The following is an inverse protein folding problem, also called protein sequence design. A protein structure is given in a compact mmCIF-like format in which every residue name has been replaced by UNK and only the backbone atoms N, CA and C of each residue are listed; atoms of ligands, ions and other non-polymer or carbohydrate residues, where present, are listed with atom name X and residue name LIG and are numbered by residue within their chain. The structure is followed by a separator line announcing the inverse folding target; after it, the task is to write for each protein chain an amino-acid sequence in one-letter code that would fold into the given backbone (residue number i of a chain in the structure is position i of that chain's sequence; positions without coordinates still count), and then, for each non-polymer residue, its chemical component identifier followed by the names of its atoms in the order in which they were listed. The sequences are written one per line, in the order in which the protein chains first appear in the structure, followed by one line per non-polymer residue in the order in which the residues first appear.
data_IF_502247114266
#
_entry.id   IF_502247114266
#
_cell.length_a   1.000
_cell.length_b   1.000
_cell.length_c   1.000
_cell.angle_alpha   90.00
_cell.angle_beta   90.00
_cell.angle_gamma   90.00
#
_symmetry.space_group_name_H-M   'P 1'
#
loop_
_entity.id
_entity.type
_entity.pdbx_description
1 polymer ?
#
# COMPACT_ATOMS: atom_id res chain seq x y z
N UNK A 1 -8.38 36.86 -16.55
CA UNK A 1 -7.89 36.14 -15.17
C UNK A 1 -7.96 34.44 -15.64
N UNK A 2 -7.00 33.90 -15.39
CA UNK A 2 -6.63 32.58 -15.02
C UNK A 2 -7.69 31.82 -14.35
N UNK A 3 -9.36 31.26 -15.06
CA UNK A 3 -10.16 29.99 -13.70
C UNK A 3 -8.52 29.19 -13.10
N UNK A 4 -9.02 28.79 -12.05
CA UNK A 4 -9.10 27.73 -11.41
C UNK A 4 -9.03 26.37 -12.09
N UNK A 5 -8.32 25.08 -12.17
CA UNK A 5 -8.52 24.21 -12.73
C UNK A 5 -7.61 23.15 -12.16
N UNK A 6 -8.35 21.90 -12.74
CA UNK A 6 -7.86 20.66 -12.22
C UNK A 6 -6.12 20.34 -12.96
N UNK A 7 -5.39 19.26 -11.85
CA UNK A 7 -4.10 18.54 -12.47
C UNK A 7 -4.21 17.78 -11.58
N UNK A 8 -3.00 16.77 -11.93
CA UNK A 8 -3.14 15.85 -11.26
C UNK A 8 -1.21 15.76 -11.27
N UNK A 9 -0.68 15.65 -10.03
CA UNK A 9 0.88 15.71 -9.46
C UNK A 9 1.17 14.01 -9.32
N UNK A 10 2.06 13.84 -10.33
CA UNK A 10 2.27 12.30 -10.96
C UNK A 10 4.06 12.09 -9.58
N UNK A 11 4.23 11.21 -9.16
CA UNK A 11 5.17 11.00 -7.61
C UNK A 11 5.59 9.14 -8.20
N UNK A 12 6.63 9.38 -8.84
CA UNK A 12 7.33 8.04 -9.13
C UNK A 12 8.62 7.72 -8.74
N UNK A 13 9.57 8.26 -7.37
CA UNK A 13 10.66 7.87 -7.19
C UNK A 13 11.46 6.70 -6.88
N UNK A 14 12.36 6.67 -7.46
CA UNK A 14 13.14 5.38 -7.18
C UNK A 14 13.20 4.80 -5.49
N UNK A 15 12.95 5.97 -4.42
CA UNK A 15 12.96 6.01 -3.52
C UNK A 15 11.57 5.36 -3.30
N UNK A 16 10.67 5.60 -3.70
CA UNK A 16 9.42 4.97 -3.15
C UNK A 16 9.20 3.52 -3.57
N UNK A 17 9.65 2.71 -2.60
CA UNK A 17 10.21 1.44 -2.89
C UNK A 17 10.32 0.60 -1.47
N UNK A 18 10.02 -0.73 -1.72
CA UNK A 18 10.23 -1.60 -0.51
C UNK A 18 10.59 -2.66 -0.78
N UNK A 19 11.31 -3.40 0.09
CA UNK A 19 11.67 -4.52 0.02
C UNK A 19 11.17 -5.97 0.97
N UNK A 20 10.25 -6.85 0.24
CA UNK A 20 9.83 -7.88 1.60
C UNK A 20 9.20 -9.46 0.66
N UNK A 21 8.91 -9.96 2.35
CA UNK A 21 8.59 -11.47 1.40
C UNK A 21 7.34 -11.58 1.32
N UNK A 22 6.93 -12.32 0.74
CA UNK A 22 4.69 -12.47 0.88
C UNK A 22 4.59 -14.63 0.19
N UNK A 23 3.49 -14.52 0.48
CA UNK A 23 2.68 -15.84 -0.26
C UNK A 23 1.82 -15.06 -0.94
N UNK A 24 1.17 -15.75 -2.00
CA UNK A 24 -0.55 -15.45 -2.24
C UNK A 24 -0.73 -16.58 -2.08
N UNK A 25 -1.88 -16.30 -1.18
CA UNK A 25 -2.68 -17.76 -1.73
C UNK A 25 -4.12 -17.19 -2.21
N UNK A 26 -3.99 -18.69 -3.38
CA UNK A 26 -5.16 -18.85 -3.99
C UNK A 26 -5.97 -19.18 -3.84
N UNK A 27 -6.34 -20.29 -2.74
CA UNK A 27 -7.50 -21.43 -2.13
C UNK A 27 -7.11 -21.76 -1.01
N UNK A 28 -8.36 -22.88 -0.71
CA UNK A 28 -7.81 -23.39 0.80
C UNK A 28 -6.80 -24.46 0.42
N UNK A 29 -5.94 -24.87 -0.76
CA UNK A 29 -5.10 -25.88 -0.90
C UNK A 29 -4.03 -25.43 -1.93
N UNK A 30 -3.71 -24.42 -2.48
CA UNK A 30 -3.18 -23.82 -3.46
C UNK A 30 -2.83 -22.26 -2.92
N UNK A 31 -1.28 -22.12 -3.05
CA UNK A 31 -0.72 -21.05 -2.37
C UNK A 31 0.91 -20.89 -3.55
N UNK A 32 1.21 -19.89 -3.71
CA UNK A 32 2.65 -19.66 -4.11
C UNK A 32 3.28 -20.32 -2.95
N UNK A 33 4.98 -20.43 -3.23
CA UNK A 33 5.84 -21.10 -2.40
C UNK A 33 6.03 -19.68 -1.70
N UNK A 34 7.10 -19.81 -0.89
CA UNK A 34 7.41 -18.33 0.23
C UNK A 34 8.58 -17.67 -1.03
N UNK A 35 8.36 -16.63 -0.94
CA UNK A 35 9.05 -15.57 -2.06
C UNK A 35 9.24 -14.44 -1.79
N UNK A 36 9.80 -13.02 -2.47
CA UNK A 36 9.37 -11.71 -2.08
C UNK A 36 9.67 -10.71 -3.52
N UNK A 37 9.84 -9.61 -3.23
CA UNK A 37 9.55 -8.50 -4.41
C UNK A 37 10.34 -7.11 -3.83
N UNK A 38 11.26 -6.71 -4.57
CA UNK A 38 11.07 -5.15 -4.37
C UNK A 38 10.24 -4.12 -4.99
N UNK A 39 9.46 -3.83 -4.36
CA UNK A 39 7.71 -3.42 -4.52
C UNK A 39 8.46 -2.03 -4.86
N UNK A 40 7.81 -1.56 -5.91
CA UNK A 40 7.49 0.03 -6.62
C UNK A 40 6.39 0.49 -6.09
N UNK A 41 5.89 1.74 -5.74
CA UNK A 41 5.07 2.55 -5.34
C UNK A 41 5.00 3.87 -6.13
N UNK A 42 3.93 4.30 -6.46
CA UNK A 42 3.61 5.21 -7.38
C UNK A 42 2.62 5.46 -6.93
N UNK A 43 2.84 7.52 -6.60
CA UNK A 43 1.18 7.85 -6.62
C UNK A 43 0.88 9.21 -7.19
N UNK A 44 -0.30 9.09 -7.80
CA UNK A 44 -0.90 10.44 -8.34
C UNK A 44 -2.75 11.54 -7.49
N UNK A 45 -1.70 12.01 -7.93
CA UNK A 45 -3.22 13.15 -6.72
C UNK A 45 -3.51 14.08 -7.58
N UNK A 46 -4.91 14.54 -7.86
CA UNK A 46 -5.52 15.08 -8.33
C UNK A 46 -5.77 16.39 -7.93
N UNK A 47 -5.75 18.07 -8.38
CA UNK A 47 -5.79 18.52 -7.22
C UNK A 47 -6.47 19.87 -8.09
N UNK A 48 -6.86 21.28 -7.11
CA UNK A 48 -6.72 22.37 -7.93
C UNK A 48 -5.90 23.56 -8.27
N UNK A 49 -5.59 23.90 -9.29
CA UNK A 49 -4.68 24.80 -9.45
C UNK A 49 -5.08 26.32 -8.96
N UNK A 50 -4.90 27.05 -8.07
CA UNK A 50 -5.41 28.29 -7.92
C UNK A 50 -4.80 29.50 -8.85
N UNK A 51 -5.28 30.78 -9.05
CA UNK A 51 -5.29 31.76 -9.89
C UNK A 51 -3.76 31.78 -9.63
N UNK A 52 -3.22 32.05 -8.81
CA UNK A 52 -1.35 32.48 -8.97
C UNK A 52 -0.95 31.05 -9.30
N UNK A 53 -1.25 29.98 -10.36
CA UNK A 53 -0.82 29.12 -10.74
C UNK A 53 -0.38 28.05 -9.43
N UNK A 54 -0.26 28.16 -8.48
CA UNK A 54 0.15 27.40 -7.96
C UNK A 54 -1.16 26.31 -6.95
N UNK A 55 -0.71 24.95 -6.64
CA UNK A 55 -1.68 24.07 -5.91
C UNK A 55 -0.80 23.62 -4.30
N UNK A 56 -0.69 23.21 -4.03
CA UNK A 56 0.01 22.95 -2.93
C UNK A 56 1.46 22.31 -2.61
N UNK A 57 2.09 21.68 -1.24
CA UNK A 57 3.49 21.01 -1.40
C UNK A 57 3.02 19.71 -1.57
N UNK A 58 3.45 19.01 -2.75
CA UNK A 58 3.52 17.58 -2.40
C UNK A 58 4.38 16.70 -1.37
N UNK A 59 5.51 17.47 -1.07
CA UNK A 59 6.41 16.95 -0.68
C UNK A 59 5.77 16.21 1.21
N UNK A 60 4.85 16.67 1.29
CA UNK A 60 3.92 15.74 2.37
C UNK A 60 3.49 14.62 1.90
N UNK A 61 3.02 14.47 1.06
CA UNK A 61 2.47 13.05 0.80
C UNK A 61 3.49 12.01 0.33
N UNK A 62 4.70 12.51 -0.20
CA UNK A 62 6.25 12.18 -0.69
C UNK A 62 6.44 11.25 0.65
N UNK A 63 6.91 12.08 1.64
CA UNK A 63 7.25 11.40 3.14
C UNK A 63 6.07 10.59 3.60
N UNK A 64 4.88 10.81 3.37
CA UNK A 64 3.63 9.90 3.73
C UNK A 64 4.04 8.40 2.67
N UNK A 65 4.42 8.99 1.98
CA UNK A 65 4.67 7.13 0.95
C UNK A 65 6.07 6.75 1.18
N UNK A 66 6.86 7.84 2.10
CA UNK A 66 8.43 7.18 2.41
C UNK A 66 7.79 6.64 3.61
N UNK A 67 7.57 6.86 4.37
CA UNK A 67 7.38 6.20 5.60
C UNK A 67 6.29 4.93 5.84
N UNK A 68 5.30 4.85 4.57
CA UNK A 68 4.44 3.66 4.42
C UNK A 68 5.59 2.51 3.74
N UNK A 69 6.31 2.87 3.05
CA UNK A 69 7.48 2.17 2.67
C UNK A 69 8.04 1.55 3.48
N UNK A 70 8.62 2.62 4.22
CA UNK A 70 9.57 1.87 5.09
C UNK A 70 8.84 1.15 6.76
N UNK A 71 7.89 1.21 6.60
CA UNK A 71 7.04 0.59 7.59
C UNK A 71 6.99 -1.38 6.79
N UNK A 72 6.79 -1.12 5.63
CA UNK A 72 6.82 -2.39 4.96
C UNK A 72 8.24 -3.05 4.20
N UNK A 73 9.57 -2.21 4.37
CA UNK A 73 10.52 -2.51 3.91
C UNK A 73 10.91 -3.86 5.39
N UNK A 74 12.07 -5.09 4.76
CA UNK A 74 12.56 -6.00 5.51
C UNK A 74 11.76 -6.49 6.00
N UNK A 75 10.52 -7.06 5.49
CA UNK A 75 9.62 -7.90 6.47
C UNK A 75 9.19 -9.21 5.47
N UNK A 76 8.70 -9.80 6.26
CA UNK A 76 7.77 -11.04 5.59
C UNK A 76 6.24 -11.06 6.05
N UNK A 77 5.34 -10.43 4.94
CA UNK A 77 4.17 -9.66 4.61
C UNK A 77 3.26 -10.96 4.53
N UNK A 78 2.56 -10.93 5.81
CA UNK A 78 1.32 -11.94 5.83
C UNK A 78 -0.26 -11.36 6.16
N UNK A 79 -1.27 -11.75 5.11
CA UNK A 79 -2.56 -11.48 5.68
C UNK A 79 -3.58 -12.22 7.02
N UNK A 80 -3.63 -10.77 7.51
CA UNK A 80 -4.43 -11.17 8.97
C UNK A 80 -5.92 -11.76 8.74
N UNK A 81 -6.41 -11.25 7.20
CA UNK A 81 -7.79 -11.79 7.12
C UNK A 81 -8.00 -12.44 5.94
N UNK A 82 -7.03 -13.43 6.11
CA UNK A 82 -7.12 -14.17 4.63
C UNK A 82 -8.26 -15.76 5.16
N UNK A 83 -9.43 -15.98 4.21
CA UNK A 83 -10.05 -17.36 4.72
C UNK A 83 -9.66 -18.11 4.37
N UNK A 84 -8.43 -18.47 4.10
CA UNK A 84 -7.79 -19.71 3.81
C UNK A 84 -6.29 -20.15 5.08
N UNK A 85 -6.71 -19.14 5.63
CA UNK A 85 -5.11 -18.90 7.04
C UNK A 85 -5.44 -18.91 8.57
N UNK A 86 -5.01 -20.03 8.95
CA UNK A 86 -5.44 -19.59 10.32
C UNK A 86 -3.99 -18.84 11.12
N UNK A 87 -4.65 -18.27 12.03
CA UNK A 87 -3.14 -17.40 12.91
C UNK A 87 -3.60 -18.10 14.29
N UNK A 88 -2.46 -18.17 14.85
CA UNK A 88 -2.50 -18.02 16.19
C UNK A 88 -0.97 -17.50 16.54
N UNK A 89 -0.65 -17.12 17.93
CA UNK A 89 0.58 -16.67 18.52
C UNK A 89 1.03 -17.13 19.89
N UNK A 90 2.04 -17.04 19.92
CA UNK A 90 2.61 -17.46 21.42
C UNK A 90 3.19 -16.13 21.95
N UNK A 91 4.38 -16.15 22.72
CA UNK A 91 5.01 -14.84 23.36
C UNK A 91 6.05 -14.55 21.87
N UNK A 92 6.95 -15.65 21.15
CA UNK A 92 7.79 -15.10 20.36
C UNK A 92 7.59 -15.48 18.69
N UNK A 93 6.57 -16.06 18.57
CA UNK A 93 6.10 -16.99 17.18
C UNK A 93 4.80 -16.17 16.89
N UNK A 94 4.97 -15.75 16.15
CA UNK A 94 3.82 -15.99 14.74
C UNK A 94 3.12 -17.90 14.21
N UNK A 95 2.19 -18.11 14.32
CA UNK A 95 1.77 -19.24 13.73
C UNK A 95 0.74 -19.24 12.46
N UNK A 96 1.48 -19.43 11.33
CA UNK A 96 -0.01 -19.59 9.64
C UNK A 96 -0.33 -20.98 9.55
N UNK A 97 -1.47 -21.50 9.88
CA UNK A 97 -1.53 -22.42 9.48
C UNK A 97 -2.48 -22.70 8.28
N UNK A 98 -1.72 -23.04 6.94
CA UNK A 98 -2.34 -23.19 5.33
C UNK A 98 -2.57 -25.05 5.58
N UNK A 99 -4.01 -25.19 4.86
CA UNK A 99 -3.87 -26.61 4.32
C UNK A 99 -3.65 -27.45 5.51
N UNK A 100 -3.74 -27.37 6.74
CA UNK A 100 -3.32 -28.55 7.47
C UNK A 100 -1.66 -28.18 8.44
N UNK A 101 -0.37 -27.53 7.07
CA UNK A 101 0.57 -27.34 7.21
C UNK A 101 0.87 -25.80 7.62
N UNK A 102 1.70 -26.10 9.09
CA UNK A 102 2.08 -24.78 10.04
C UNK A 102 3.39 -24.33 9.43
N UNK A 103 3.09 -22.88 9.60
CA UNK A 103 4.50 -21.92 9.09
C UNK A 103 4.47 -21.07 10.45
N UNK A 104 5.73 -21.48 10.95
CA UNK A 104 6.61 -20.36 11.96
C UNK A 104 6.95 -19.23 11.75
N UNK A 105 6.86 -18.11 12.27
CA UNK A 105 7.82 -17.34 12.12
C UNK A 105 8.20 -16.35 13.26
N UNK A 106 9.37 -15.56 13.51
CA UNK A 106 9.32 -14.93 14.27
C UNK A 106 8.15 -13.64 14.55
N UNK A 107 8.09 -12.76 15.73
CA UNK A 107 7.29 -11.89 15.29
C UNK A 107 7.88 -10.55 15.14
N UNK A 108 9.22 -10.09 15.19
CA UNK A 108 10.12 -9.29 14.32
C UNK A 108 9.94 -9.39 13.09
N UNK A 109 10.07 -10.60 12.59
CA UNK A 109 10.43 -10.94 10.89
C UNK A 109 9.13 -10.67 10.39
N UNK A 110 7.65 -10.37 10.79
CA UNK A 110 6.60 -10.83 10.05
C UNK A 110 5.51 -9.16 9.94
N UNK A 111 5.43 -8.37 9.36
CA UNK A 111 4.55 -7.69 9.41
C UNK A 111 2.77 -8.03 9.07
N UNK A 112 1.90 -8.31 10.07
CA UNK A 112 0.70 -8.95 9.47
C UNK A 112 -0.14 -7.54 9.14
N UNK A 113 -0.68 -7.95 7.88
CA UNK A 113 -0.97 -6.31 7.12
C UNK A 113 -3.07 -6.74 7.90
N UNK A 114 -3.53 -5.81 7.26
CA UNK A 114 -5.07 -6.25 7.71
C UNK A 114 -5.68 -6.12 6.22
N UNK A 115 -5.44 -7.07 5.88
CA UNK A 115 -5.75 -7.39 4.33
C UNK A 115 -5.90 -9.14 4.57
N UNK A 116 -6.69 -9.35 3.50
CA UNK A 116 -7.30 -10.77 2.73
C UNK A 116 -6.43 -11.52 2.53
N UNK A 117 -5.62 -10.71 1.57
CA UNK A 117 -4.34 -11.31 0.65
C UNK A 117 -3.30 -10.98 0.69
N UNK A 118 -2.08 -10.85 -0.17
CA UNK A 118 -1.09 -9.87 0.10
C UNK A 118 -0.02 -10.01 -1.74
N UNK A 119 -1.40 -9.25 -2.30
CA UNK A 119 -1.19 -9.06 -3.79
C UNK A 119 -1.27 -7.42 -4.09
N UNK A 120 -0.64 -7.12 -4.98
CA UNK A 120 -0.29 -5.64 -5.47
C UNK A 120 -1.61 -4.68 -5.41
N UNK A 121 -2.67 -5.63 -5.99
CA UNK A 121 -4.48 -5.08 -5.71
C UNK A 121 -4.44 -4.93 -4.07
N UNK A 122 -4.42 -5.63 -3.62
CA UNK A 122 -4.64 -5.49 -1.98
C UNK A 122 -3.60 -4.31 -1.13
N UNK A 123 -2.81 -4.22 -1.41
CA UNK A 123 -1.38 -3.43 -1.00
C UNK A 123 -1.45 -2.39 -1.83
N UNK A 124 -2.21 -2.26 -3.08
CA UNK A 124 -2.09 -0.48 -3.74
C UNK A 124 -3.90 -0.19 -2.78
N UNK A 125 -4.38 -0.66 -2.43
CA UNK A 125 -6.05 -0.43 -1.66
C UNK A 125 -5.61 0.25 -0.09
N UNK A 126 -4.45 -0.65 0.54
CA UNK A 126 -4.04 -0.37 1.73
C UNK A 126 -3.27 1.14 1.52
N UNK A 127 -2.72 0.92 0.78
CA UNK A 127 -1.78 2.47 0.50
C UNK A 127 -2.76 3.90 0.30
N UNK A 128 -3.75 3.45 -0.35
CA UNK A 128 -5.01 4.77 -0.43
C UNK A 128 -5.65 5.10 0.71
N UNK A 129 -6.12 3.67 1.29
CA UNK A 129 -6.62 4.20 2.72
C UNK A 129 -5.55 4.53 3.79
N UNK A 130 -4.27 4.59 3.75
CA UNK A 130 -3.53 5.17 5.04
C UNK A 130 -3.82 6.30 4.64
N UNK A 131 -3.10 6.81 3.17
CA UNK A 131 -3.30 7.89 2.61
C UNK A 131 -4.36 8.97 3.04
N UNK A 132 -5.63 8.55 2.79
CA UNK A 132 -7.27 8.94 3.25
C UNK A 132 -7.80 9.29 4.45
N UNK A 133 -6.71 8.60 5.62
CA UNK A 133 -7.48 8.86 7.61
C UNK A 133 -6.89 10.32 7.02
N UNK A 134 -6.20 10.99 6.88
CA UNK A 134 -6.46 12.40 7.34
C UNK A 134 -7.14 13.14 6.58
N UNK A 135 -8.04 13.47 6.48
CA UNK A 135 -9.29 14.01 5.45
C UNK A 135 -8.71 15.69 5.98
N UNK A 136 -8.49 16.46 7.08
CA UNK A 136 -7.80 17.68 6.94
C UNK A 136 -7.11 18.15 6.15
N UNK A 137 -5.79 17.34 6.11
CA UNK A 137 -4.47 17.41 5.24
C UNK A 137 -5.64 17.46 3.88
N UNK A 138 -6.18 16.19 3.62
CA UNK A 138 -6.92 15.91 2.05
C UNK A 138 -7.91 17.42 1.87
N UNK A 139 -8.74 18.10 2.69
CA UNK A 139 -9.34 19.46 2.51
C UNK A 139 -8.19 20.56 2.63
N UNK A 140 -7.32 20.64 3.42
CA UNK A 140 -6.39 21.62 3.07
C UNK A 140 -5.46 21.49 1.55
N UNK A 141 -5.26 20.47 1.42
CA UNK A 141 -4.51 20.44 -0.19
C UNK A 141 -5.32 20.22 -1.65
N UNK A 142 -6.73 20.86 -0.37
CA UNK A 142 -8.09 20.22 -2.66
C UNK A 142 -7.77 19.03 -2.98
N UNK A 143 -8.06 17.80 -2.50
CA UNK A 143 -7.24 16.68 -3.47
C UNK A 143 -8.69 16.17 -3.47
N UNK A 144 -8.78 15.92 -4.67
CA UNK A 144 -10.10 15.48 -5.49
C UNK A 144 -9.57 13.96 -5.61
N UNK A 145 -8.71 13.23 -5.97
CA UNK A 145 -8.47 12.18 -5.97
C UNK A 145 -7.26 11.54 -6.02
N UNK A 146 -7.76 10.40 -5.56
CA UNK A 146 -5.79 9.70 -5.13
C UNK A 146 -5.71 8.04 -5.98
N UNK A 147 -4.87 8.52 -6.66
CA UNK A 147 -4.66 6.60 -7.28
C UNK A 147 -2.80 6.49 -6.15
N UNK A 148 -3.17 5.22 -6.30
CA UNK A 148 -1.64 4.51 -5.39
C UNK A 148 -1.61 3.11 -7.00
N UNK A 149 -0.34 3.18 -7.46
CA UNK A 149 -0.24 1.61 -7.85
C UNK A 149 1.10 1.30 -7.24
N UNK A 150 0.82 -0.13 -7.04
CA UNK A 150 2.02 -0.73 -6.16
C UNK A 150 2.46 -2.17 -7.46
N UNK A 151 3.73 -2.33 -7.45
CA UNK A 151 4.68 -2.69 -8.31
C UNK A 151 5.09 -3.70 -7.81
N UNK A 152 5.33 -5.18 -8.92
CA UNK A 152 5.97 -6.54 -7.90
C UNK A 152 6.89 -6.57 -8.69
N UNK A 153 6.97 -5.80 -10.22
CA UNK A 153 8.29 -5.98 -10.79
C UNK A 153 8.10 -4.69 -11.75
N UNK A 154 9.02 -4.39 -12.34
CA UNK A 154 9.10 -3.37 -13.47
C UNK A 154 7.55 -3.52 -14.65
N UNK A 155 6.98 -2.49 -14.82
CA UNK A 155 6.20 -3.54 -15.92
C UNK A 155 4.71 -3.86 -15.13
N UNK A 156 4.68 -4.40 -13.97
CA UNK A 156 3.46 -5.10 -13.23
C UNK A 156 3.59 -4.37 -12.54
N UNK A 157 1.94 -4.11 -12.47
CA UNK A 157 1.29 -3.18 -11.31
C UNK A 157 -0.14 -3.29 -11.08
N UNK A 158 -1.03 -3.57 -9.56
CA UNK A 158 -2.33 -3.26 -9.67
C UNK A 158 -2.30 -1.69 -9.10
N UNK A 159 -3.65 -1.51 -9.27
CA UNK A 159 -3.96 0.58 -8.52
C UNK A 159 -5.11 0.33 -7.79
N UNK A 160 -5.53 1.25 -7.10
CA UNK A 160 -6.52 1.46 -6.27
C UNK A 160 -6.74 3.14 -6.43
N UNK A 161 -8.18 3.29 -6.48
CA UNK A 161 -8.18 4.69 -6.56
C UNK A 161 -9.30 4.82 -5.39
N UNK A 162 -9.20 6.75 -4.80
CA UNK A 162 -10.07 7.12 -3.97
C UNK A 162 -10.40 8.55 -4.41
N UNK A 163 -11.71 8.66 -4.33
CA UNK A 163 -12.62 9.75 -5.02
C UNK A 163 -12.97 10.66 -4.03
N UNK A 164 -13.03 11.96 -4.03
CA UNK A 164 -13.63 12.82 -3.16
C UNK A 164 -14.95 12.52 -3.15
N UNK A 165 -16.10 12.42 -1.63
CA UNK A 165 -17.26 12.03 -2.13
C UNK A 165 -17.95 13.65 -2.13
N UNK A 166 -18.85 13.78 -3.14
CA UNK A 166 -19.69 15.14 -2.83
C UNK A 166 -20.17 15.55 -1.72
#
# INVERSE_FOLDING_TARGET
MMKKYLTTVELQKESMKFSAGHTTIFSATEREPLHGHMYGVYLALTTWVEENGLTFDYRYYKERIHKLCRYLNQTFLMPQFSPFLQFAEDEDYYYFTFNNKKIPFLKEDVTLMPLTNITVEELSRWFVQELIKDTAELNKHRIEKVVVKVFSAPGQSASHEWYRQQ
#
